data_IF_067487567100
#
_entry.id   IF_067487567100
#
_cell.length_a   1.000
_cell.length_b   1.000
_cell.length_c   1.000
_cell.angle_alpha   90.00
_cell.angle_beta   90.00
_cell.angle_gamma   90.00
#
_symmetry.space_group_name_H-M   'P 1'
#
loop_
_entity.id
_entity.type
_entity.pdbx_description
1 polymer ?
#
# COMPACT_ATOMS: atom_id res chain seq x y z
N UNK A 1 -13.68 -36.93 -5.94
CA UNK A 1 -14.35 -36.73 -4.73
C UNK A 1 -16.30 -36.54 -4.82
N UNK A 2 -16.62 -37.67 -4.21
CA UNK A 2 -18.39 -37.64 -3.85
C UNK A 2 -18.66 -36.38 -3.35
N UNK A 3 -18.98 -35.21 -3.69
CA UNK A 3 -19.58 -34.28 -2.84
C UNK A 3 -21.24 -34.47 -2.54
N UNK A 4 -21.29 -34.41 -1.36
CA UNK A 4 -22.40 -35.16 -0.62
C UNK A 4 -23.49 -33.37 -0.51
N UNK A 5 -22.63 -32.19 -0.63
CA UNK A 5 -23.72 -31.38 -0.13
C UNK A 5 -23.05 -29.76 -0.96
N UNK A 6 -23.22 -28.31 -1.88
CA UNK A 6 -23.37 -27.77 -2.10
C UNK A 6 -21.92 -27.11 -1.30
N UNK A 7 -22.17 -27.34 0.06
CA UNK A 7 -21.11 -26.46 0.72
C UNK A 7 -19.46 -26.90 0.52
N UNK A 8 -19.66 -28.44 0.26
CA UNK A 8 -18.26 -29.17 -0.34
C UNK A 8 -17.68 -28.51 -1.03
N UNK A 9 -18.75 -27.60 -1.86
CA UNK A 9 -17.88 -27.23 -3.33
C UNK A 9 -17.65 -25.90 -3.26
N UNK A 10 -17.81 -24.89 -2.21
CA UNK A 10 -17.43 -23.51 -1.97
C UNK A 10 -15.95 -23.32 -1.83
N UNK A 11 -15.31 -22.43 -2.33
CA UNK A 11 -14.24 -22.39 -1.97
C UNK A 11 -13.83 -21.55 -1.11
N UNK A 12 -13.44 -21.85 0.50
CA UNK A 12 -13.22 -21.63 1.40
C UNK A 12 -11.77 -20.89 1.45
N UNK A 13 -11.71 -19.69 2.16
CA UNK A 13 -10.30 -18.94 2.22
C UNK A 13 -10.82 -18.16 3.50
N UNK A 14 -9.37 -17.65 4.32
CA UNK A 14 -9.65 -17.06 5.47
C UNK A 14 -9.72 -15.84 4.83
N UNK A 15 -10.38 -14.82 5.23
CA UNK A 15 -10.18 -13.50 4.89
C UNK A 15 -9.21 -12.45 5.59
N UNK A 16 -8.79 -11.39 4.68
CA UNK A 16 -8.04 -10.35 5.42
C UNK A 16 -9.04 -9.62 6.80
N UNK A 17 -8.39 -9.34 7.89
CA UNK A 17 -9.02 -8.48 9.29
C UNK A 17 -8.47 -7.47 8.99
N UNK A 18 -9.23 -6.34 8.62
CA UNK A 18 -9.37 -5.11 8.15
C UNK A 18 -8.83 -4.03 9.58
N UNK A 19 -8.30 -3.00 9.80
CA UNK A 19 -8.11 -2.61 11.25
C UNK A 19 -9.04 -2.08 11.36
N UNK A 20 -9.74 -1.69 12.91
CA UNK A 20 -10.73 -1.49 13.53
C UNK A 20 -11.34 -0.10 12.96
N UNK A 21 -12.47 0.27 12.86
CA UNK A 21 -13.43 0.97 12.16
C UNK A 21 -14.15 1.86 13.51
N UNK A 22 -12.99 2.90 14.14
CA UNK A 22 -13.97 3.50 15.54
C UNK A 22 -15.28 3.96 15.25
N UNK A 23 -16.90 3.66 15.65
CA UNK A 23 -17.93 4.58 15.44
C UNK A 23 -18.44 5.75 16.49
N UNK A 24 -17.20 5.93 17.48
CA UNK A 24 -17.63 7.03 18.09
C UNK A 24 -16.86 8.39 17.63
N UNK A 25 -17.18 9.97 17.70
CA UNK A 25 -16.90 10.63 17.62
C UNK A 25 -15.39 11.17 18.93
N UNK A 26 -14.57 12.19 17.90
CA UNK A 26 -13.41 12.78 19.51
C UNK A 26 -12.64 11.20 19.36
N UNK A 27 -12.64 10.60 18.73
CA UNK A 27 -11.25 9.45 17.92
C UNK A 27 -10.02 10.15 17.46
N UNK A 28 -8.65 10.06 17.95
CA UNK A 28 -7.89 10.25 16.72
C UNK A 28 -7.29 8.83 16.49
N UNK A 29 -7.72 8.65 15.53
CA UNK A 29 -8.08 7.46 14.21
C UNK A 29 -6.31 7.27 13.29
N UNK A 30 -4.96 6.23 13.93
CA UNK A 30 -3.65 6.14 13.53
C UNK A 30 -3.64 4.60 13.32
N UNK A 31 -4.62 3.79 12.94
CA UNK A 31 -4.54 2.49 12.34
C UNK A 31 -4.47 1.99 11.22
N UNK A 32 -4.63 2.88 10.28
CA UNK A 32 -5.17 2.48 8.93
C UNK A 32 -4.44 3.53 7.97
N UNK A 33 -3.46 4.19 8.23
CA UNK A 33 -2.46 4.73 7.59
C UNK A 33 -3.23 6.03 6.53
N UNK A 34 -4.50 6.25 7.14
CA UNK A 34 -5.04 7.38 6.61
C UNK A 34 -4.32 8.64 6.10
N UNK A 35 -4.35 9.60 5.20
CA UNK A 35 -3.66 11.03 5.19
C UNK A 35 -4.75 12.10 6.24
N UNK A 36 -3.51 12.78 7.11
CA UNK A 36 -4.91 13.63 7.90
C UNK A 36 -5.45 14.40 7.22
N UNK A 37 -4.79 15.29 6.06
CA UNK A 37 -5.49 15.87 5.13
C UNK A 37 -6.46 16.04 4.33
N UNK A 38 -7.12 16.43 3.70
CA UNK A 38 -8.58 16.54 2.70
C UNK A 38 -7.72 16.01 1.37
N UNK A 39 -8.50 15.44 0.40
CA UNK A 39 -7.90 15.70 -0.71
C UNK A 39 -8.00 17.32 -1.19
N UNK A 40 -6.99 17.32 -2.50
CA UNK A 40 -6.96 18.45 -3.58
C UNK A 40 -8.43 19.10 -3.56
N UNK A 41 -8.30 20.17 -3.16
CA UNK A 41 -9.23 21.88 -3.75
C UNK A 41 -10.20 21.22 -4.76
N UNK A 42 -8.81 20.90 -6.29
CA UNK A 42 -9.29 20.13 -7.55
C UNK A 42 -10.36 19.36 -7.76
N UNK A 43 -9.81 18.25 -6.40
CA UNK A 43 -10.72 17.06 -6.61
C UNK A 43 -12.28 17.41 -6.34
N UNK A 44 -12.14 18.41 -4.91
CA UNK A 44 -13.57 18.77 -4.45
C UNK A 44 -14.50 19.57 -5.72
N UNK A 45 -13.75 20.58 -6.12
CA UNK A 45 -14.48 21.29 -7.60
C UNK A 45 -14.95 20.68 -8.85
N UNK A 46 -13.83 19.39 -9.18
CA UNK A 46 -14.38 18.68 -10.58
C UNK A 46 -15.61 17.43 -9.80
N UNK A 47 -16.06 17.29 -8.21
CA UNK A 47 -17.05 16.40 -8.52
C UNK A 47 -17.97 16.99 -7.87
N UNK A 48 -18.13 18.65 -7.43
CA UNK A 48 -19.65 19.24 -7.61
C UNK A 48 -19.87 20.22 -8.65
N UNK A 49 -19.01 19.84 -9.56
CA UNK A 49 -19.34 20.24 -11.20
C UNK A 49 -19.42 19.23 -12.12
N UNK A 50 -19.73 17.95 -11.26
CA UNK A 50 -19.69 17.26 -12.40
C UNK A 50 -21.84 16.67 -12.48
N UNK A 51 -22.07 16.73 -14.16
CA UNK A 51 -22.89 16.59 -13.82
C UNK A 51 -23.56 14.83 -13.68
N UNK A 52 -24.52 15.25 -12.70
CA UNK A 52 -25.50 13.93 -12.12
C UNK A 52 -25.80 13.32 -13.05
N UNK A 53 -26.52 13.82 -14.09
CA UNK A 53 -27.11 12.78 -15.13
C UNK A 53 -26.20 11.70 -16.39
N UNK A 54 -25.05 12.37 -15.97
CA UNK A 54 -23.73 11.52 -16.68
C UNK A 54 -23.74 10.44 -15.64
N UNK A 55 -23.74 10.07 -14.59
CA UNK A 55 -24.63 8.53 -13.71
C UNK A 55 -25.04 7.32 -14.14
N UNK A 56 -25.92 7.84 -14.94
CA UNK A 56 -26.87 6.57 -16.34
C UNK A 56 -26.00 6.16 -17.44
N UNK A 57 -25.01 6.23 -17.40
CA UNK A 57 -24.31 6.01 -18.41
C UNK A 57 -22.89 5.00 -17.98
N UNK A 58 -22.40 4.12 -18.58
CA UNK A 58 -21.37 3.34 -18.15
C UNK A 58 -20.20 3.95 -18.13
N UNK A 59 -19.51 4.02 -17.25
CA UNK A 59 -17.40 4.91 -17.74
C UNK A 59 -17.02 4.85 -18.56
N UNK A 60 -15.88 5.35 -19.40
CA UNK A 60 -14.82 4.89 -19.70
C UNK A 60 -14.11 3.72 -18.80
N UNK A 61 -14.07 2.71 -19.90
CA UNK A 61 -13.52 1.47 -19.51
C UNK A 61 -12.10 1.28 -19.57
N UNK A 62 -11.12 2.15 -19.98
CA UNK A 62 -9.79 3.14 -20.10
C UNK A 62 -9.14 3.67 -19.16
N UNK A 63 -10.59 4.49 -18.58
CA UNK A 63 -10.34 5.42 -17.72
C UNK A 63 -9.78 6.39 -18.32
N UNK A 64 -9.27 6.85 -19.62
CA UNK A 64 -8.50 7.48 -20.60
C UNK A 64 -7.66 8.81 -19.74
N UNK A 65 -8.88 9.88 -19.47
CA UNK A 65 -8.70 10.89 -18.58
C UNK A 65 -7.51 10.54 -17.55
N UNK A 66 -7.50 9.27 -16.39
CA UNK A 66 -6.71 9.08 -15.22
C UNK A 66 -5.66 8.64 -16.09
N UNK A 67 -5.59 8.01 -17.11
CA UNK A 67 -4.49 6.68 -17.49
C UNK A 67 -3.54 8.29 -18.16
N UNK A 68 -3.71 9.25 -19.26
CA UNK A 68 -3.28 10.08 -19.43
C UNK A 68 -2.46 11.10 -18.80
N UNK A 69 -3.53 11.59 -17.51
CA UNK A 69 -2.69 12.40 -16.34
C UNK A 69 -1.28 11.42 -15.69
N UNK A 70 -1.61 10.57 -15.64
CA UNK A 70 -0.65 9.76 -14.97
C UNK A 70 0.90 9.12 -15.85
N UNK A 71 0.06 8.98 -17.09
CA UNK A 71 1.47 8.94 -18.49
C UNK A 71 2.21 10.17 -18.47
N UNK A 72 1.74 11.34 -18.35
CA UNK A 72 2.17 12.25 -18.39
C UNK A 72 2.97 13.10 -17.13
N UNK A 73 2.39 12.77 -16.10
CA UNK A 73 2.90 12.86 -14.69
C UNK A 73 4.65 12.09 -14.70
N UNK A 74 4.30 11.14 -15.45
CA UNK A 74 5.67 10.11 -14.76
C UNK A 74 6.41 9.92 -15.98
N UNK A 75 5.94 10.25 -16.96
CA UNK A 75 6.93 10.99 -18.40
C UNK A 75 6.73 9.14 -18.92
N UNK A 76 6.05 8.28 -19.31
CA UNK A 76 5.30 7.15 -19.89
C UNK A 76 4.41 7.18 -21.06
N UNK A 77 4.32 6.27 -21.82
CA UNK A 77 3.41 6.20 -22.37
C UNK A 77 2.39 5.74 -21.96
N UNK A 78 0.68 6.57 -22.25
CA UNK A 78 -0.20 5.56 -21.56
C UNK A 78 -0.38 4.38 -21.77
N UNK A 79 -0.13 3.36 -22.66
CA UNK A 79 0.03 1.59 -22.50
C UNK A 79 0.77 1.26 -21.77
N UNK A 80 1.55 2.21 -20.99
CA UNK A 80 2.35 1.30 -19.40
C UNK A 80 1.82 1.83 -18.56
N UNK A 81 0.73 2.31 -18.25
CA UNK A 81 -0.09 2.63 -17.27
C UNK A 81 -1.46 2.19 -17.01
N UNK A 82 -1.93 0.83 -16.08
CA UNK A 82 -2.77 0.47 -15.88
C UNK A 82 -3.67 1.36 -14.11
N UNK A 83 -5.03 1.12 -14.06
CA UNK A 83 -5.43 1.85 -13.20
C UNK A 83 -6.71 0.73 -12.90
N UNK A 84 -6.90 0.24 -11.32
CA UNK A 84 -7.83 -0.03 -11.05
C UNK A 84 -8.77 0.31 -9.61
N UNK A 85 -9.20 -0.35 -8.90
CA UNK A 85 -10.49 0.10 -7.54
C UNK A 85 -9.30 -0.34 -6.23
N UNK A 86 -8.51 0.63 -6.16
CA UNK A 86 -7.46 0.63 -5.24
C UNK A 86 -6.44 0.01 -5.85
N UNK A 87 -5.04 0.13 -5.38
CA UNK A 87 -3.81 -0.96 -5.31
C UNK A 87 -4.35 -2.99 -4.36
N UNK A 88 -5.14 -2.73 -3.88
CA UNK A 88 -5.76 -4.20 -4.19
C UNK A 88 -6.75 -4.64 -4.80
N UNK A 89 -7.08 -4.14 -5.49
CA UNK A 89 -7.85 -4.51 -7.06
C UNK A 89 -6.57 -5.20 -8.36
N UNK A 90 -5.38 -3.86 -8.35
CA UNK A 90 -4.74 -3.73 -8.88
C UNK A 90 -3.60 -5.17 -8.69
N UNK A 91 -3.05 -5.11 -7.41
CA UNK A 91 -2.71 -6.34 -7.20
C UNK A 91 -2.91 -7.54 -7.54
N UNK A 92 -4.14 -7.91 -6.72
CA UNK A 92 -5.14 -8.78 -6.96
C UNK A 92 -5.07 -9.56 -8.35
N UNK A 93 -5.23 -8.29 -9.22
CA UNK A 93 -5.46 -8.33 -10.72
C UNK A 93 -4.18 -9.23 -11.54
N UNK A 94 -3.21 -8.68 -10.21
CA UNK A 94 -1.59 -8.86 -11.06
C UNK A 94 -1.52 -10.40 -10.91
N UNK A 95 -1.42 -10.63 -9.37
CA UNK A 95 -1.93 -12.49 -8.81
C UNK A 95 -2.44 -13.16 -9.91
N UNK A 96 -3.63 -13.18 -10.04
CA UNK A 96 -4.44 -13.35 -11.34
C UNK A 96 -3.46 -13.70 -12.78
N UNK A 97 -2.97 -12.42 -12.74
CA UNK A 97 -2.50 -12.22 -14.36
C UNK A 97 -0.95 -12.92 -14.35
N UNK A 98 0.20 -12.99 -13.63
CA UNK A 98 1.13 -13.75 -13.64
C UNK A 98 1.97 -14.34 -12.90
N UNK A 99 1.17 -14.95 -12.30
CA UNK A 99 1.67 -16.11 -11.23
C UNK A 99 0.68 -17.19 -11.31
N UNK A 100 0.70 -17.85 -12.54
CA UNK A 100 -0.01 -18.83 -12.94
C UNK A 100 1.09 -20.03 -13.24
N UNK A 101 2.31 -19.92 -12.21
CA UNK A 101 2.69 -21.31 -12.17
C UNK A 101 3.01 -22.36 -11.16
N UNK A 102 3.64 -23.42 -11.16
CA UNK A 102 2.93 -24.65 -10.12
C UNK A 102 4.33 -24.17 -9.27
N UNK A 103 5.44 -23.21 -9.89
CA UNK A 103 6.47 -22.60 -9.05
C UNK A 103 5.87 -21.79 -7.64
N UNK A 104 6.56 -21.67 -6.71
CA UNK A 104 6.42 -20.90 -5.24
C UNK A 104 6.55 -19.53 -5.69
N UNK A 105 5.58 -18.09 -5.60
CA UNK A 105 6.03 -16.87 -5.68
C UNK A 105 6.78 -16.34 -3.91
N UNK A 106 7.00 -15.16 -4.36
CA UNK A 106 8.31 -14.99 -2.85
C UNK A 106 7.60 -13.55 -2.73
N UNK A 107 7.58 -13.47 -1.58
CA UNK A 107 7.42 -12.30 -0.57
C UNK A 107 8.13 -12.60 0.76
N UNK A 108 7.94 -11.45 1.49
CA UNK A 108 8.83 -11.55 2.65
C UNK A 108 7.74 -11.78 3.76
N UNK A 109 8.13 -12.33 4.90
CA UNK A 109 7.38 -12.54 6.12
C UNK A 109 6.82 -11.87 6.91
N UNK A 110 7.34 -10.32 6.71
CA UNK A 110 6.63 -9.49 7.37
C UNK A 110 6.48 -8.19 6.41
N UNK A 111 5.63 -8.41 6.05
CA UNK A 111 4.80 -7.43 5.12
C UNK A 111 3.42 -7.44 5.03
N UNK A 112 2.91 -6.62 3.87
CA UNK A 112 1.50 -6.26 3.47
C UNK A 112 0.67 -7.89 3.72
N UNK A 113 -0.32 -7.69 5.45
CA UNK A 113 -1.18 -9.15 5.00
C UNK A 113 -2.06 -9.65 4.04
N UNK A 114 -2.20 -9.21 3.00
CA UNK A 114 -3.10 -9.18 2.04
C UNK A 114 -2.28 -10.64 0.82
N UNK A 115 -0.79 -10.27 0.66
CA UNK A 115 -0.26 -11.26 -0.37
C UNK A 115 -0.66 -12.38 -0.28
N UNK A 116 -0.54 -13.55 1.06
CA UNK A 116 -1.18 -14.47 1.40
C UNK A 116 -2.79 -14.68 1.49
N UNK A 117 -3.56 -14.35 1.30
CA UNK A 117 -4.13 -14.10 1.29
C UNK A 117 -4.82 -14.39 -0.15
N UNK A 118 -4.36 -13.80 -0.64
CA UNK A 118 -4.64 -13.59 -2.71
C UNK A 118 -4.01 -15.08 -2.85
N UNK A 119 -2.50 -15.43 -2.59
CA UNK A 119 -2.00 -16.62 -3.15
C UNK A 119 -2.83 -17.96 -2.34
N UNK A 120 -3.73 -17.96 -1.58
CA UNK A 120 -4.54 -18.83 -0.98
C UNK A 120 -5.96 -18.65 -1.91
N UNK A 121 -6.43 -17.56 -2.14
CA UNK A 121 -7.78 -17.10 -2.91
C UNK A 121 -7.88 -17.73 -4.64
N UNK A 122 -6.39 -17.62 -4.70
CA UNK A 122 -5.97 -18.14 -6.15
C UNK A 122 -5.31 -19.54 -6.43
N UNK A 123 -5.15 -19.70 -5.34
CA UNK A 123 -4.42 -21.46 -5.24
C UNK A 123 -3.10 -21.29 -5.84
N UNK A 124 -2.14 -20.40 -5.59
CA UNK A 124 -1.04 -20.25 -6.11
C UNK A 124 0.28 -20.76 -4.94
N UNK A 125 0.60 -21.26 -5.55
CA UNK A 125 2.15 -21.60 -4.29
C UNK A 125 3.06 -20.49 -4.15
N UNK A 126 3.04 -20.48 -2.26
CA UNK A 126 3.77 -19.13 -2.01
C UNK A 126 5.14 -19.81 -0.93
N UNK A 127 6.04 -18.92 -0.71
CA UNK A 127 6.95 -18.95 0.19
C UNK A 127 7.17 -17.99 0.84
N UNK A 128 7.24 -17.42 2.38
CA UNK A 128 7.67 -16.01 2.65
C UNK A 128 9.43 -16.32 2.27
N UNK A 129 9.90 -14.99 2.66
CA UNK A 129 11.35 -15.02 2.97
C UNK A 129 11.55 -14.25 4.12
N UNK A 130 12.55 -14.61 5.28
CA UNK A 130 12.50 -13.73 6.28
C UNK A 130 13.51 -12.80 6.36
N UNK A 131 12.87 -11.63 6.70
CA UNK A 131 13.55 -10.04 6.67
C UNK A 131 14.56 -10.65 7.75
N UNK A 132 15.71 -9.94 7.54
CA UNK A 132 16.53 -9.65 8.82
C UNK A 132 15.88 -8.80 9.79
N UNK A 133 16.96 -9.10 10.96
CA UNK A 133 16.60 -8.26 12.43
C UNK A 133 16.00 -6.63 12.52
N UNK A 134 16.80 -6.35 11.44
CA UNK A 134 16.70 -4.94 11.16
C UNK A 134 15.64 -4.69 10.09
N UNK A 135 14.66 -6.06 9.51
CA UNK A 135 13.63 -5.71 8.69
C UNK A 135 13.91 -5.58 7.41
N UNK A 136 15.12 -5.50 6.96
CA UNK A 136 15.51 -5.40 5.53
C UNK A 136 15.69 -6.55 4.71
N UNK A 137 15.09 -6.62 3.30
CA UNK A 137 15.42 -7.47 2.61
C UNK A 137 17.23 -8.22 2.58
N UNK A 138 17.41 -9.76 2.81
CA UNK A 138 18.44 -10.55 1.83
C UNK A 138 18.21 -10.12 0.29
N UNK A 139 18.76 -9.10 -0.63
CA UNK A 139 18.37 -9.89 -1.82
C UNK A 139 18.87 -11.40 -2.08
N UNK A 140 20.00 -11.87 -1.70
CA UNK A 140 20.18 -13.25 -1.38
C UNK A 140 19.00 -13.80 -1.99
N UNK A 141 18.73 -14.27 -0.79
CA UNK A 141 17.09 -15.23 -0.57
C UNK A 141 16.48 -15.04 -2.08
N UNK A 142 16.22 -14.15 -2.72
CA UNK A 142 15.88 -14.10 -3.58
C UNK A 142 16.39 -14.32 -5.21
N UNK A 143 17.36 -15.13 -5.11
CA UNK A 143 17.63 -15.51 -6.27
C UNK A 143 17.76 -17.15 -6.20
N UNK A 144 16.55 -17.60 -6.50
CA UNK A 144 16.36 -18.59 -7.06
C UNK A 144 15.52 -18.71 -7.56
N UNK A 145 15.12 -20.40 -8.41
CA UNK A 145 13.60 -20.61 -9.19
C UNK A 145 12.25 -20.05 -8.44
N UNK A 146 11.75 -19.59 -9.41
CA UNK A 146 10.36 -19.10 -8.85
C UNK A 146 9.23 -18.90 -9.46
N UNK A 147 8.04 -18.31 -9.04
CA UNK A 147 6.74 -18.22 -9.67
C UNK A 147 6.05 -16.69 -10.31
N UNK A 148 7.06 -15.87 -9.18
CA UNK A 148 6.82 -14.53 -9.29
C UNK A 148 7.52 -13.64 -7.65
N UNK A 149 7.54 -12.64 -7.92
CA UNK A 149 8.06 -11.86 -6.61
C UNK A 149 6.81 -10.64 -6.14
N UNK A 150 6.51 -10.66 -5.09
CA UNK A 150 6.66 -8.94 -4.72
C UNK A 150 6.71 -8.53 -3.37
N UNK A 151 6.99 -7.01 -3.82
CA UNK A 151 7.70 -6.68 -2.34
C UNK A 151 7.20 -5.02 -1.92
N UNK A 152 7.17 -4.85 -1.02
CA UNK A 152 6.32 -3.58 -0.64
C UNK A 152 7.51 -2.95 -0.44
N UNK A 153 7.62 -1.53 -0.89
CA UNK A 153 8.85 -0.70 -0.58
C UNK A 153 8.36 0.91 -1.00
N UNK A 154 8.55 1.37 -0.01
CA UNK A 154 8.47 1.44 1.90
C UNK A 154 7.67 0.10 2.16
N UNK A 155 8.24 -1.13 3.24
CA UNK A 155 7.62 -1.94 3.65
C UNK A 155 6.56 -1.97 4.32
N UNK A 156 5.24 -2.53 4.40
CA UNK A 156 4.31 -2.16 5.76
C UNK A 156 3.95 -3.49 6.12
N UNK A 157 4.58 -3.73 7.66
CA UNK A 157 4.44 -2.67 8.99
C UNK A 157 5.43 -2.19 9.15
N UNK A 158 6.65 -1.84 8.71
CA UNK A 158 7.82 -1.55 9.08
C UNK A 158 8.64 -0.07 8.65
N UNK A 159 7.98 0.53 7.59
CA UNK A 159 8.34 1.67 7.04
C UNK A 159 9.36 1.77 5.99
N UNK A 160 10.28 0.11 5.89
CA UNK A 160 11.77 0.53 5.79
C UNK A 160 11.70 0.76 4.06
N UNK A 161 12.61 0.95 4.12
CA UNK A 161 12.64 1.62 2.55
C UNK A 161 14.03 0.54 1.65
N UNK A 162 14.06 -0.15 1.17
CA UNK A 162 14.89 -0.90 0.38
C UNK A 162 15.71 0.05 -0.69
N UNK A 163 17.00 0.18 -0.91
CA UNK A 163 17.53 0.69 -2.33
C UNK A 163 17.47 0.93 -3.47
N UNK A 164 17.21 1.20 -4.36
CA UNK A 164 17.09 0.61 -5.90
C UNK A 164 18.16 -0.21 -6.22
N UNK A 165 19.44 -0.23 -5.68
CA UNK A 165 20.88 -1.31 -6.12
C UNK A 165 20.26 -2.69 -5.64
N UNK A 166 19.59 -2.98 -4.56
CA UNK A 166 18.60 -4.12 -3.56
C UNK A 166 17.90 -4.12 -4.85
N UNK A 167 17.01 -3.60 -5.29
CA UNK A 167 15.27 -4.18 -5.50
C UNK A 167 16.41 -4.14 -7.30
N UNK A 168 17.45 -3.83 -7.45
CA UNK A 168 17.92 -4.00 -9.27
C UNK A 168 18.82 -5.29 -9.23
N UNK A 169 19.20 -5.84 -7.91
CA UNK A 169 19.99 -6.95 -7.96
C UNK A 169 19.31 -8.47 -7.70
N UNK A 170 17.60 -8.02 -7.30
CA UNK A 170 16.46 -8.59 -7.55
C UNK A 170 15.78 -8.81 -8.90
N UNK A 171 15.94 -8.00 -9.67
CA UNK A 171 15.35 -7.72 -11.13
C UNK A 171 16.25 -8.67 -11.76
N UNK A 172 17.90 -8.12 -11.49
CA UNK A 172 18.60 -9.23 -12.42
C UNK A 172 18.76 -10.57 -12.41
N UNK A 173 18.61 -10.93 -11.25
CA UNK A 173 18.69 -12.21 -11.21
C UNK A 173 17.47 -13.18 -10.96
N UNK A 174 16.44 -12.44 -11.32
CA UNK A 174 15.20 -13.12 -11.58
C UNK A 174 14.59 -12.35 -13.36
N UNK A 175 15.44 -13.02 -14.28
CA UNK A 175 15.05 -11.93 -15.35
C UNK A 175 13.76 -12.84 -16.29
N UNK A 176 13.50 -14.22 -15.52
CA UNK A 176 12.44 -14.78 -16.44
C UNK A 176 10.68 -14.47 -15.49
N UNK A 177 11.07 -14.56 -14.19
CA UNK A 177 10.04 -13.49 -13.21
C UNK A 177 9.51 -12.65 -13.32
N UNK A 178 8.00 -12.28 -13.15
CA UNK A 178 7.53 -11.10 -13.23
C UNK A 178 7.89 -10.29 -11.54
N UNK A 179 8.54 -9.59 -10.97
CA UNK A 179 8.98 -8.75 -10.29
C UNK A 179 8.15 -7.69 -10.04
N UNK A 180 7.35 -7.68 -8.23
CA UNK A 180 6.08 -6.33 -8.05
C UNK A 180 6.79 -5.62 -7.28
N UNK A 181 6.97 -4.32 -7.46
CA UNK A 181 7.00 -3.58 -6.25
C UNK A 181 6.29 -2.35 -5.91
N UNK A 182 5.53 -3.04 -4.83
CA UNK A 182 4.06 -2.00 -4.42
C UNK A 182 4.77 -0.73 -3.35
N UNK A 183 4.72 0.41 -4.29
CA UNK A 183 5.08 1.26 -3.78
C UNK A 183 3.99 2.06 -3.11
N UNK A 184 3.10 1.70 -2.28
CA UNK A 184 2.04 2.13 -1.68
C UNK A 184 2.28 3.88 -0.71
N UNK A 185 4.01 3.23 -0.37
CA UNK A 185 4.08 4.49 0.51
C UNK A 185 5.29 5.61 0.55
N UNK A 186 5.61 5.04 -1.09
CA UNK A 186 6.76 5.77 -1.83
C UNK A 186 7.00 7.30 -1.68
N UNK A 187 5.85 8.22 -2.07
CA UNK A 187 5.85 9.24 -1.70
C UNK A 187 6.06 10.17 -0.46
N UNK A 188 6.44 9.17 0.56
CA UNK A 188 6.59 9.90 1.69
C UNK A 188 8.49 9.94 1.72
N UNK A 189 9.24 10.16 1.19
CA UNK A 189 10.62 10.31 0.63
C UNK A 189 11.34 9.53 0.26
N UNK A 190 10.84 7.95 0.12
CA UNK A 190 11.29 6.79 -0.77
C UNK A 190 11.71 7.22 -1.97
N UNK A 191 12.56 6.47 -2.76
CA UNK A 191 13.25 6.66 -4.33
C UNK A 191 12.12 5.77 -5.08
N UNK A 192 11.25 6.14 -5.81
CA UNK A 192 10.78 5.13 -7.12
C UNK A 192 11.32 4.28 -7.61
N UNK A 193 11.25 2.65 -8.17
CA UNK A 193 11.68 1.74 -8.95
C UNK A 193 11.09 2.29 -10.28
N UNK A 194 10.56 3.42 -10.78
CA UNK A 194 9.96 3.76 -11.90
C UNK A 194 11.09 3.64 -12.84
N UNK A 195 12.17 4.58 -12.85
CA UNK A 195 13.52 4.30 -13.32
C UNK A 195 14.01 3.35 -14.23
N UNK A 196 13.58 1.94 -12.96
CA UNK A 196 14.28 0.99 -13.64
C UNK A 196 13.15 0.20 -15.07
N UNK A 197 11.94 0.68 -14.68
CA UNK A 197 10.90 -0.31 -16.12
C UNK A 197 11.41 -0.61 -17.34
N UNK A 198 12.33 0.69 -18.02
CA UNK A 198 12.92 0.70 -19.70
C UNK A 198 13.93 -0.20 -19.76
N UNK A 199 14.73 -0.50 -18.39
CA UNK A 199 15.81 -1.58 -18.04
C UNK A 199 15.28 -3.02 -17.87
N UNK A 200 14.10 -2.85 -17.35
CA UNK A 200 13.69 -4.60 -16.63
C UNK A 200 12.23 -4.59 -17.04
N UNK A 201 11.92 -5.37 -18.44
CA UNK A 201 10.50 -5.32 -19.00
C UNK A 201 9.49 -6.18 -17.88
N UNK A 202 10.24 -6.86 -17.01
CA UNK A 202 9.61 -8.02 -15.65
C UNK A 202 9.00 -7.01 -14.53
N UNK A 203 9.47 -5.87 -14.98
CA UNK A 203 8.94 -4.95 -13.40
C UNK A 203 7.89 -4.25 -13.68
N UNK A 204 7.16 -4.49 -12.65
CA UNK A 204 6.00 -3.88 -12.68
C UNK A 204 5.73 -3.47 -11.23
N UNK A 205 5.79 -1.91 -10.85
CA UNK A 205 5.69 -1.35 -9.94
C UNK A 205 3.65 -0.31 -9.97
N UNK A 206 3.27 -0.69 -8.63
CA UNK A 206 2.21 -0.56 -8.33
C UNK A 206 2.19 0.86 -7.32
N UNK A 207 1.56 1.55 -7.20
CA UNK A 207 0.94 2.71 -6.52
C UNK A 207 -0.38 3.13 -5.79
N UNK A 208 -0.87 3.78 -5.04
CA UNK A 208 -2.08 4.12 -4.46
C UNK A 208 -2.51 5.73 -4.37
N UNK A 209 -3.67 6.01 -4.74
CA UNK A 209 -4.13 7.17 -4.33
C UNK A 209 -4.20 7.31 -3.04
N UNK A 210 -4.85 6.14 -1.77
CA UNK A 210 -5.18 6.20 -1.07
C UNK A 210 -4.15 6.78 0.41
N UNK A 211 -2.99 6.96 -0.03
CA UNK A 211 -2.16 7.26 1.09
C UNK A 211 -1.53 9.15 0.99
N UNK A 212 -0.82 9.31 0.17
CA UNK A 212 -0.28 10.29 -0.25
C UNK A 212 -1.32 11.25 -1.18
N UNK A 213 -1.91 11.14 -2.12
CA UNK A 213 -3.07 11.93 -2.53
C UNK A 213 -4.56 11.71 -1.23
N UNK A 214 -4.28 11.37 -0.23
CA UNK A 214 -5.51 11.31 0.65
C UNK A 214 -7.37 10.94 0.01
N UNK A 215 -7.11 9.85 -0.65
CA UNK A 215 -8.05 9.29 -1.93
C UNK A 215 -8.62 7.60 -1.09
N UNK A 216 -8.31 7.62 0.16
CA UNK A 216 -8.71 6.07 0.03
C UNK A 216 -10.55 5.82 -0.19
N UNK A 217 -11.52 6.90 0.42
CA UNK A 217 -12.38 6.52 0.07
C UNK A 217 -13.14 6.47 -1.41
N UNK A 218 -11.95 7.11 -2.90
CA UNK A 218 -12.19 7.28 -4.08
C UNK A 218 -11.44 5.43 -4.62
N UNK A 219 -11.05 4.85 -3.99
CA UNK A 219 -10.48 3.94 -4.40
C UNK A 219 -9.63 3.52 -6.16
N UNK A 220 -8.70 4.36 -6.03
CA UNK A 220 -7.89 4.17 -7.12
C UNK A 220 -6.14 4.24 -6.50
N UNK A 221 -6.09 3.10 -7.40
CA UNK A 221 -4.96 2.38 -7.24
C UNK A 221 -4.66 1.88 -9.20
N UNK A 222 -3.13 2.10 -9.29
CA UNK A 222 -2.55 1.89 -10.85
C UNK A 222 -1.11 0.96 -10.52
N UNK A 223 -1.13 0.79 -11.47
CA UNK A 223 0.34 0.48 -11.75
C UNK A 223 1.37 0.80 -13.22
N UNK A 224 2.47 0.60 -13.28
CA UNK A 224 3.13 1.16 -14.02
C UNK A 224 4.52 -0.11 -14.83
N UNK A 225 4.58 0.00 -15.81
CA UNK A 225 5.39 -1.50 -16.25
C UNK A 225 5.51 -1.26 -17.65
N UNK A 226 6.25 -2.63 -18.38
CA UNK A 226 6.55 -2.53 -19.92
C UNK A 226 5.10 -2.40 -20.43
N UNK A 227 4.98 -2.37 -21.48
CA UNK A 227 3.86 -2.21 -22.52
C UNK A 227 2.96 -3.10 -22.45
N UNK A 228 4.09 -4.45 -22.41
CA UNK A 228 3.49 -6.02 -22.67
C UNK A 228 3.07 -6.41 -21.75
N UNK A 229 3.56 -5.98 -20.57
CA UNK A 229 2.87 -6.42 -18.78
C UNK A 229 1.65 -5.52 -18.74
N UNK A 230 1.79 -4.14 -18.86
CA UNK A 230 0.43 -3.68 -18.71
C UNK A 230 -0.89 -4.43 -20.04
N UNK A 231 -0.73 -4.55 -20.69
CA UNK A 231 -0.86 -5.26 -22.07
C UNK A 231 -1.44 -6.72 -21.23
N UNK A 232 -0.86 -7.52 -20.86
CA UNK A 232 -2.18 -8.62 -20.18
C UNK A 232 -2.71 -8.21 -18.86
N UNK A 233 -2.31 -7.32 -18.26
CA UNK A 233 -3.04 -7.17 -16.93
C UNK A 233 -4.61 -6.19 -17.61
N UNK A 234 -3.96 -5.67 -18.66
CA UNK A 234 -5.42 -5.05 -19.26
C UNK A 234 -6.60 -6.19 -19.54
N UNK A 235 -5.95 -7.21 -20.06
CA UNK A 235 -6.57 -8.29 -21.28
C UNK A 235 -7.06 -9.41 -19.91
N UNK A 236 -6.84 -9.50 -18.59
CA UNK A 236 -7.42 -10.31 -17.42
C UNK A 236 -8.37 -9.05 -17.07
N UNK A 237 -8.21 -8.15 -16.61
CA UNK A 237 -9.22 -7.25 -16.10
C UNK A 237 -10.28 -6.87 -16.78
N UNK A 238 -10.59 -6.58 -18.05
CA UNK A 238 -11.53 -6.52 -19.10
C UNK A 238 -12.36 -8.58 -19.41
N UNK A 239 -11.86 -9.18 -19.03
CA UNK A 239 -12.17 -10.35 -18.64
C UNK A 239 -12.90 -10.95 -17.14
N UNK A 240 -12.75 -10.03 -16.43
CA UNK A 240 -13.21 -10.29 -14.79
C UNK A 240 -14.03 -9.09 -14.42
N UNK A 241 -13.59 -7.62 -14.95
CA UNK A 241 -14.82 -6.51 -14.76
C UNK A 241 -14.55 -5.44 -16.08
N UNK A 242 -14.87 -5.34 -16.88
CA UNK A 242 -14.69 -4.28 -18.04
C UNK A 242 -15.04 -2.62 -17.26
N UNK A 243 -16.10 -2.02 -16.18
CA UNK A 243 -16.59 -1.05 -15.97
C UNK A 243 -15.90 -1.07 -14.40
N UNK A 244 -14.77 -1.16 -14.15
CA UNK A 244 -14.57 -1.24 -12.64
C UNK A 244 -14.07 0.41 -11.95
N UNK A 245 -13.76 1.29 -12.73
CA UNK A 245 -13.87 2.72 -12.24
C UNK A 245 -15.12 3.59 -12.65
N UNK A 246 -15.23 3.82 -11.34
CA UNK A 246 -16.62 5.05 -11.30
C UNK A 246 -16.26 6.73 -12.29
N UNK A 247 -17.27 7.30 -12.37
CA UNK A 247 -16.60 8.39 -13.17
C UNK A 247 -16.20 9.33 -12.48
N UNK A 248 -16.72 9.57 -11.05
CA UNK A 248 -15.85 10.16 -10.12
C UNK A 248 -14.65 10.31 -9.72
N UNK A 249 -14.39 8.67 -9.59
CA UNK A 249 -12.61 8.73 -9.12
C UNK A 249 -11.73 8.83 -10.15
N UNK A 250 -12.47 8.75 -11.95
CA UNK A 250 -11.83 9.30 -12.56
C UNK A 250 -11.58 10.33 -12.83
N UNK A 251 -12.08 11.39 -12.59
CA UNK A 251 -12.04 12.78 -12.87
C UNK A 251 -11.53 13.27 -11.55
N UNK A 252 -11.64 12.83 -10.29
CA UNK A 252 -10.98 13.83 -9.24
C UNK A 252 -9.48 12.56 -9.07
N UNK A 253 -9.55 11.79 -9.64
CA UNK A 253 -8.09 11.25 -9.75
C UNK A 253 -7.31 11.82 -10.50
N UNK A 254 -7.94 12.25 -11.64
CA UNK A 254 -6.83 13.21 -12.72
C UNK A 254 -6.58 14.57 -12.48
N UNK A 255 -7.76 15.21 -11.70
CA UNK A 255 -7.79 16.84 -11.15
C UNK A 255 -6.51 16.60 -9.55
N UNK A 256 -6.32 15.09 -8.88
CA UNK A 256 -5.71 15.28 -8.15
C UNK A 256 -4.12 14.84 -8.42
N UNK A 257 -3.53 14.17 -9.68
CA UNK A 257 -2.52 14.23 -10.50
C UNK A 257 -2.28 15.68 -11.23
N UNK A 258 -2.85 16.43 -11.26
CA UNK A 258 -2.48 17.48 -11.80
C UNK A 258 -2.29 18.96 -10.64
N UNK A 259 -2.61 18.35 -9.58
CA UNK A 259 -2.41 19.77 -8.43
C UNK A 259 -1.43 19.01 -7.83
N UNK A 260 0.06 19.37 -8.47
CA UNK A 260 1.28 18.94 -7.73
C UNK A 260 1.98 19.50 -6.78
N UNK A 261 1.02 20.70 -6.61
CA UNK A 261 1.26 21.92 -5.40
C UNK A 261 1.10 21.39 -4.21
N UNK A 262 -0.67 21.05 -4.23
CA UNK A 262 -1.31 20.52 -3.30
C UNK A 262 -0.41 19.19 -2.61
N UNK A 263 -0.28 18.47 -3.79
CA UNK A 263 -0.16 17.07 -3.43
C UNK A 263 1.86 17.29 -2.58
N UNK A 264 2.40 17.98 -3.07
CA UNK A 264 3.74 18.05 -2.74
C UNK A 264 3.73 19.03 -1.22
N UNK A 265 2.81 19.65 -1.11
CA UNK A 265 2.56 20.48 0.49
C UNK A 265 2.40 19.47 1.14
N UNK A 266 1.27 18.70 1.29
CA UNK A 266 0.56 18.15 2.27
C UNK A 266 1.49 16.71 2.65
N UNK A 267 2.71 16.30 1.69
CA UNK A 267 3.62 15.52 1.77
C UNK A 267 4.58 15.29 2.49
N UNK A 268 5.13 16.78 2.01
CA UNK A 268 6.03 17.03 2.86
C UNK A 268 5.65 17.71 4.45
N UNK A 269 4.31 17.78 4.63
CA UNK A 269 4.26 18.12 5.86
C UNK A 269 3.89 17.18 6.80
N UNK A 270 3.81 15.80 6.29
CA UNK A 270 3.61 14.27 6.50
C UNK A 270 4.85 13.90 6.68
N UNK A 271 6.05 14.77 6.11
CA UNK A 271 7.33 14.21 6.13
C UNK A 271 7.80 14.25 7.74
N UNK A 272 7.74 15.85 7.18
CA UNK A 272 8.05 17.00 9.07
C UNK A 272 7.50 16.57 10.28
N UNK A 273 6.07 15.74 9.64
CA UNK A 273 5.44 15.72 11.16
C UNK A 273 6.05 14.07 11.78
N UNK A 274 6.48 13.38 10.89
CA UNK A 274 7.34 11.97 10.80
C UNK A 274 8.54 12.56 11.76
N UNK A 275 9.22 13.02 10.96
CA UNK A 275 10.52 13.31 11.62
C UNK A 275 10.53 14.27 13.06
N UNK A 276 9.59 14.98 13.26
CA UNK A 276 9.54 15.43 14.44
C UNK A 276 8.73 13.99 15.43
N UNK A 277 7.92 13.49 15.26
CA UNK A 277 7.05 12.29 15.91
C UNK A 277 8.17 11.25 16.58
N UNK A 278 9.23 10.92 15.57
CA UNK A 278 10.44 10.00 15.66
C UNK A 278 11.24 10.39 16.94
N UNK A 279 11.28 12.16 16.65
CA UNK A 279 12.49 12.78 17.58
C UNK A 279 11.75 12.77 19.25
N UNK A 280 10.43 12.59 19.17
CA UNK A 280 8.91 12.66 20.45
C UNK A 280 9.56 11.12 20.81
N UNK A 281 9.39 10.02 19.80
CA UNK A 281 9.23 8.70 20.53
C UNK A 281 10.54 8.61 20.81
N UNK A 282 11.40 8.67 20.70
CA UNK A 282 12.91 9.07 21.18
C UNK A 282 13.45 9.38 22.55
N UNK A 283 12.57 10.11 22.49
CA UNK A 283 13.07 10.91 24.47
C UNK A 283 11.85 10.40 25.39
N UNK A 284 10.86 9.42 24.51
CA UNK A 284 10.27 8.46 25.34
C UNK A 284 10.47 7.09 25.51
N UNK A 285 11.76 7.06 24.72
CA UNK A 285 12.24 5.30 25.26
C UNK A 285 11.84 4.49 24.80
N UNK A 286 11.33 5.18 22.74
CA UNK A 286 10.70 3.76 21.64
C UNK A 286 12.03 3.68 21.13
N UNK A 287 12.24 2.45 20.52
CA UNK A 287 13.29 2.10 19.29
C UNK A 287 12.15 1.80 18.33
N UNK A 288 12.69 2.04 16.66
CA UNK A 288 11.75 2.42 15.43
C UNK A 288 12.84 1.66 14.27
N UNK A 289 12.52 0.96 13.60
CA UNK A 289 13.67 1.21 12.08
C UNK A 289 13.32 2.79 11.29
N UNK A 290 13.90 3.37 10.72
CA UNK A 290 14.17 4.28 9.90
C UNK A 290 12.90 4.15 8.89
N UNK A 291 11.45 5.02 8.85
CA UNK A 291 10.74 5.03 8.17
C UNK A 291 10.67 5.79 7.37
N UNK A 292 10.46 5.84 6.00
CA UNK A 292 10.54 5.98 4.42
C UNK A 292 8.55 5.79 4.34
N UNK A 293 7.60 5.51 5.20
CA UNK A 293 6.01 5.80 5.18
C UNK A 293 5.39 6.98 5.81
N UNK A 294 4.14 7.10 5.75
CA UNK A 294 3.41 7.73 6.42
C UNK A 294 2.99 7.79 8.44
N UNK A 295 4.41 6.62 8.73
CA UNK A 295 3.67 5.77 9.82
C UNK A 295 5.01 5.01 10.77
N UNK A 296 5.43 4.67 11.64
CA UNK A 296 6.35 4.37 12.58
C UNK A 296 5.79 3.21 13.17
N UNK A 297 6.66 2.03 13.09
CA UNK A 297 7.05 0.74 13.44
C UNK A 297 7.82 0.79 14.88
N UNK A 298 6.84 1.14 16.04
CA UNK A 298 7.38 1.50 17.43
C UNK A 298 7.90 0.51 18.44
N UNK A 299 8.56 0.13 18.91
CA UNK A 299 8.34 -0.47 20.19
C UNK A 299 9.27 0.11 21.13
N UNK A 300 8.45 -0.19 22.60
CA UNK A 300 9.24 0.29 23.74
C UNK A 300 9.84 -0.29 25.07
N UNK A 301 11.51 0.29 25.27
CA UNK A 301 12.29 -0.73 25.77
C UNK A 301 11.70 -1.43 27.42
N UNK A 302 10.48 -0.79 27.82
CA UNK A 302 10.10 -1.41 29.31
C UNK A 302 8.97 -1.66 29.12
N UNK A 303 8.06 -1.19 28.31
CA UNK A 303 6.12 -1.02 28.53
C UNK A 303 5.57 -2.21 26.93
N UNK A 304 5.89 -3.42 27.39
CA UNK A 304 5.11 -4.14 25.81
C UNK A 304 3.67 -3.61 25.15
N UNK A 305 3.82 -3.68 24.20
CA UNK A 305 3.41 -2.87 23.10
C UNK A 305 1.86 -3.22 23.59
N UNK A 306 1.28 -3.94 23.91
CA UNK A 306 -0.16 -4.76 23.94
C UNK A 306 -1.02 -4.18 24.88
N UNK A 307 0.25 -3.65 26.26
CA UNK A 307 -0.30 -3.09 27.76
C UNK A 307 -0.48 -1.29 26.58
N UNK A 308 0.41 -0.87 25.74
CA UNK A 308 0.37 0.34 25.14
C UNK A 308 -0.39 0.99 24.50
N UNK A 309 -0.86 -0.44 23.59
CA UNK A 309 -1.84 -0.46 22.76
C UNK A 309 -3.34 -0.09 23.62
N UNK A 310 -3.26 -1.29 24.46
CA UNK A 310 -4.93 -0.91 25.37
C UNK A 310 -5.13 -0.03 25.61
N UNK A 311 -3.72 0.84 26.73
CA UNK A 311 -4.41 2.00 27.11
C UNK A 311 -4.53 3.12 26.21
N UNK A 312 -3.75 3.57 25.16
CA UNK A 312 -4.05 4.65 24.17
C UNK A 312 -5.44 4.75 23.32
N UNK A 313 -5.75 2.63 23.15
CA UNK A 313 -7.69 2.54 23.11
C UNK A 313 -8.23 2.95 23.99
N UNK A 314 -8.26 2.45 25.13
CA UNK A 314 -8.91 3.18 26.25
C UNK A 314 -9.02 5.27 26.47
N UNK A 315 -7.82 5.44 26.04
CA UNK A 315 -8.25 7.27 25.96
C UNK A 315 -8.72 7.40 24.41
N UNK A 316 -9.14 6.84 23.82
CA UNK A 316 -9.41 6.99 22.26
C UNK A 316 -8.39 6.96 21.16
N UNK A 317 -7.55 6.39 21.63
CA UNK A 317 -6.28 6.75 20.40
C UNK A 317 -6.20 5.36 19.61
N UNK A 318 -6.58 5.06 18.07
CA UNK A 318 -6.52 3.84 17.57
C UNK A 318 -5.13 3.46 17.41
N UNK A 319 -4.22 2.77 17.06
CA UNK A 319 -2.78 2.25 16.61
C UNK A 319 -2.77 1.27 16.48
N UNK A 320 -2.23 0.38 15.70
CA UNK A 320 -2.07 -1.07 14.58
C UNK A 320 -1.08 -2.03 15.50
N UNK A 321 -1.61 -2.87 16.35
CA UNK A 321 -0.97 -3.88 17.19
C UNK A 321 -1.44 -5.33 16.18
N UNK A 322 -0.47 -6.24 16.15
CA UNK A 322 -0.20 -7.69 15.99
C UNK A 322 0.35 -8.50 16.97
N UNK A 323 -0.41 -9.49 17.25
CA UNK A 323 -0.61 -10.80 18.67
C UNK A 323 0.95 -11.86 17.46
N UNK A 324 1.84 -11.19 16.77
CA UNK A 324 2.79 -12.21 15.65
C UNK A 324 3.69 -11.92 15.93
N UNK A 325 4.77 -13.65 16.43
CA UNK A 325 5.93 -13.53 16.50
C UNK A 325 6.84 -12.78 16.14
N UNK A 326 7.55 -12.06 16.47
CA UNK A 326 8.68 -10.65 16.08
C UNK A 326 8.02 -9.28 15.75
N UNK A 327 6.74 -9.19 15.75
CA UNK A 327 6.53 -7.98 15.89
C UNK A 327 5.58 -7.54 17.09
N UNK A 328 4.95 -8.56 17.41
CA UNK A 328 3.98 -8.87 19.21
C UNK A 328 4.56 -7.54 19.80
N UNK A 329 5.78 -6.82 19.42
CA UNK A 329 6.25 -6.23 20.42
C UNK A 329 6.46 -4.58 20.06
N UNK A 330 5.77 -4.63 18.78
CA UNK A 330 5.65 -3.49 18.05
C UNK A 330 4.57 -2.78 17.61
N UNK A 331 4.24 -1.33 17.83
CA UNK A 331 2.95 -0.69 17.35
C UNK A 331 3.59 -0.14 16.05
N UNK A 332 2.15 0.21 15.32
CA UNK A 332 2.33 1.09 13.93
C UNK A 332 1.73 1.77 13.97
N UNK A 333 2.53 3.11 14.31
CA UNK A 333 1.35 4.07 14.44
C UNK A 333 1.45 5.20 13.00
N UNK A 334 0.49 5.66 12.71
CA UNK A 334 -0.11 6.51 11.66
C UNK A 334 0.07 7.78 12.42
N UNK A 335 1.25 8.78 11.38
CA UNK A 335 1.50 10.33 11.03
C UNK A 335 0.08 10.46 10.89
N UNK A 336 -0.56 11.21 12.12
CA UNK A 336 -1.46 12.40 12.15
C UNK A 336 -0.98 13.93 12.09
N UNK A 337 -1.90 14.56 11.85
CA UNK A 337 -1.33 16.54 11.88
C UNK A 337 -0.66 16.57 13.34
N UNK A 338 0.02 17.52 13.42
CA UNK A 338 0.89 17.49 14.50
C UNK A 338 0.35 17.73 15.70
N UNK A 339 -0.85 18.40 15.73
CA UNK A 339 -1.10 18.48 17.07
C UNK A 339 -2.26 16.77 17.32
N UNK A 340 -2.62 16.62 16.62
CA UNK A 340 -2.71 14.70 16.49
C UNK A 340 -1.56 13.85 17.80
N UNK A 341 -0.63 14.26 16.96
CA UNK A 341 0.63 13.67 17.35
C UNK A 341 1.31 14.27 19.10
N UNK A 342 0.90 15.71 19.00
CA UNK A 342 1.09 16.15 20.24
C UNK A 342 0.54 14.99 21.21
N UNK A 343 -1.23 15.13 21.27
CA UNK A 343 -1.82 14.23 21.90
C UNK A 343 -1.51 12.89 22.50
N UNK A 344 -1.38 12.48 21.12
CA UNK A 344 -0.31 10.86 21.22
C UNK A 344 0.94 10.89 22.46
N UNK A 345 1.53 12.09 22.20
CA UNK A 345 3.10 11.51 23.17
C UNK A 345 2.66 12.23 24.34
N UNK A 346 1.72 13.29 24.86
CA UNK A 346 0.82 13.07 25.69
C UNK A 346 0.72 12.23 26.26
N UNK A 347 0.05 10.91 25.91
CA UNK A 347 -0.47 10.04 26.57
C UNK A 347 0.44 9.09 26.57
N UNK A 348 0.85 9.08 25.75
CA UNK A 348 2.32 7.87 25.72
C UNK A 348 3.41 8.24 26.88
N UNK A 349 3.57 9.45 27.13
CA UNK A 349 4.33 9.89 28.54
C UNK A 349 3.78 9.75 29.82
N UNK A 350 2.44 9.71 29.73
CA UNK A 350 1.95 9.02 30.82
C UNK A 350 1.58 7.79 31.32
N UNK A 351 2.01 6.43 29.68
CA UNK A 351 1.92 5.53 30.10
C UNK A 351 3.20 4.50 30.24
N UNK A 352 3.82 5.20 29.81
CA UNK A 352 5.52 4.91 29.56
C UNK A 352 6.07 5.45 31.14
N UNK A 353 5.94 6.52 31.37
CA UNK A 353 7.12 7.44 32.48
C UNK A 353 6.62 6.61 33.78
#
# INVERSE_FOLDING_TARGET
MNYTTWEQRVRKVEPYTPGEQPKTDNVIKLNTNENPFPPSPMVEKVIKEYNEDALRLYPDTRAGLLVDALAKRYGVDSNQVFVGVGSDDVISQTFLTFFNSDKEILFPDITYSFYDVWAELYRIPYRTVPLKDDFTINPDDYKCDNGGIIIPNPNAPTGVLESLDTIEEILKANPTSVVVIDEAYIDFGGTSCLPLIDKYENLLVVQTFSKSRSMAGMRIGFAIGSKKLIKYLSDVKFSVNSYTMNPLSIIGGAAAVEDEEYFQKTTQEIINTREYSKKRLTELGFTFPDSMSNFIFASHKKVPAKEIFTKLKEQGIYVRYWDKSRINNHLRITIGTKENMDKVFEKLAEIVG
#
